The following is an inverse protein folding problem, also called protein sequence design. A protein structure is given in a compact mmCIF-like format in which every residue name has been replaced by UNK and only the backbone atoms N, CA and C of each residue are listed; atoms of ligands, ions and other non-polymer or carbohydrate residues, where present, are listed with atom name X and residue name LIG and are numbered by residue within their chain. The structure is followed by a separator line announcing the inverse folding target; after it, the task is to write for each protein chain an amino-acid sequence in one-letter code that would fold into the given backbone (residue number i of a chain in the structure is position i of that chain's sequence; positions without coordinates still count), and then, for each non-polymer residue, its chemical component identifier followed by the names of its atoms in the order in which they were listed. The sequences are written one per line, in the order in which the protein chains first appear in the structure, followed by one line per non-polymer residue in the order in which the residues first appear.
data_IF_034399243107
#
_entry.id   IF_034399243107
#
_cell.length_a   1.000
_cell.length_b   1.000
_cell.length_c   1.000
_cell.angle_alpha   90.00
_cell.angle_beta   90.00
_cell.angle_gamma   90.00
#
_symmetry.space_group_name_H-M   'P 1'
#
loop_
_entity.id
_entity.type
_entity.pdbx_description
1 polymer ?
#
# COMPACT_ATOMS: atom_id res chain seq x y z
N UNK A 1 -6.01 12.04 8.69
CA UNK A 1 -4.77 12.28 8.13
C UNK A 1 -4.15 10.75 7.97
N UNK A 2 -3.66 10.64 6.42
CA UNK A 2 -3.38 9.18 6.65
C UNK A 2 -1.79 9.00 6.48
N UNK A 3 -1.41 8.66 7.22
CA UNK A 3 -0.19 8.65 7.51
C UNK A 3 0.86 8.01 6.28
N UNK A 4 0.55 7.52 5.35
CA UNK A 4 1.28 6.92 3.89
C UNK A 4 0.27 7.41 2.98
N UNK A 5 0.35 8.50 2.75
CA UNK A 5 -0.19 9.47 1.60
C UNK A 5 0.33 9.32 0.07
N UNK A 6 1.39 8.65 0.11
CA UNK A 6 1.46 8.29 -1.44
C UNK A 6 0.94 7.15 -1.73
N UNK A 7 1.69 5.83 -1.22
CA UNK A 7 0.24 5.03 -0.91
C UNK A 7 -0.77 5.00 -1.59
N UNK A 8 -1.55 5.69 -0.50
CA UNK A 8 -2.95 6.19 -0.84
C UNK A 8 -2.98 6.21 -2.23
N UNK A 9 -2.51 7.36 -2.44
CA UNK A 9 -2.15 8.15 -3.96
C UNK A 9 -2.21 6.96 -4.87
N UNK A 10 -1.17 6.27 -5.07
CA UNK A 10 -1.05 5.30 -6.08
C UNK A 10 -2.41 4.24 -5.88
N UNK A 11 -2.83 3.51 -5.29
CA UNK A 11 -3.62 2.52 -4.83
C UNK A 11 -4.72 3.20 -5.48
N UNK A 12 -5.40 4.24 -5.35
CA UNK A 12 -6.23 5.31 -5.90
C UNK A 12 -6.11 5.52 -7.19
N UNK A 13 -4.47 5.68 -7.82
CA UNK A 13 -4.56 5.43 -9.20
C UNK A 13 -4.86 4.50 -9.98
N UNK A 14 -4.33 3.23 -9.29
CA UNK A 14 -4.58 1.65 -9.96
C UNK A 14 -6.17 1.61 -9.40
N UNK A 15 -7.51 1.77 -9.06
CA UNK A 15 -8.58 1.89 -9.21
C UNK A 15 -8.54 0.99 -8.26
N UNK A 16 -7.47 0.15 -7.02
CA UNK A 16 -7.99 -0.18 -5.91
C UNK A 16 -8.37 0.38 -5.06
N UNK A 17 -9.15 -0.60 -4.12
CA UNK A 17 -9.52 -0.58 -3.04
C UNK A 17 -8.74 -1.29 -2.06
N UNK A 18 -9.05 -0.74 -0.22
CA UNK A 18 -8.15 -1.33 0.75
C UNK A 18 -8.00 -2.62 1.06
N UNK A 19 -9.22 -2.95 0.35
CA UNK A 19 -9.67 -4.83 0.77
C UNK A 19 -9.19 -5.78 -0.60
N UNK A 20 -8.58 -4.80 -1.87
CA UNK A 20 -8.03 -5.35 -2.67
C UNK A 20 -6.35 -5.67 -2.38
N UNK A 21 -5.67 -4.59 -2.17
CA UNK A 21 -4.77 -4.28 -1.56
C UNK A 21 -4.17 -5.68 -0.22
N UNK A 22 -5.46 -5.10 1.04
CA UNK A 22 -5.12 -6.16 1.71
C UNK A 22 -5.15 -8.21 1.59
N UNK A 23 -6.01 -8.54 0.53
CA UNK A 23 -5.93 -9.52 0.04
C UNK A 23 -4.65 -10.04 -0.40
N UNK A 24 -3.74 -9.65 -1.03
CA UNK A 24 -1.89 -9.67 -1.73
C UNK A 24 -1.12 -9.88 -0.67
N UNK A 25 -1.96 -9.19 0.89
CA UNK A 25 -0.79 -9.58 1.88
C UNK A 25 -1.73 -10.53 3.00
N UNK A 26 -2.96 -11.19 2.60
CA UNK A 26 -3.27 -11.81 3.31
C UNK A 26 -4.11 -10.87 4.83
N UNK A 27 -4.79 -9.82 4.60
CA UNK A 27 -5.41 -9.43 6.00
C UNK A 27 -6.28 -8.42 5.42
N UNK A 28 -7.37 -8.33 6.16
CA UNK A 28 -8.80 -7.24 5.83
C UNK A 28 -8.43 -5.95 5.75
N UNK A 29 -9.32 -5.45 4.51
CA UNK A 29 -9.13 -4.12 3.90
C UNK A 29 -9.30 -3.65 4.91
N UNK A 30 -10.08 -3.38 6.52
CA UNK A 30 -9.99 -2.39 7.69
C UNK A 30 -8.52 -2.76 8.47
N UNK A 31 -7.49 -3.98 8.44
CA UNK A 31 -6.58 -4.09 8.82
C UNK A 31 -5.44 -3.25 8.06
N UNK A 32 -5.70 -3.32 6.85
CA UNK A 32 -4.84 -2.70 5.78
C UNK A 32 -4.76 -0.86 5.96
N UNK A 33 -6.12 -0.80 6.38
CA UNK A 33 -6.91 0.51 6.26
C UNK A 33 -6.47 1.39 7.52
N UNK A 34 -6.11 0.88 8.64
CA UNK A 34 -5.50 1.06 10.09
C UNK A 34 -3.75 1.27 9.68
N UNK A 35 -3.32 0.49 9.05
CA UNK A 35 -1.66 0.41 8.46
C UNK A 35 -1.46 1.84 7.97
N UNK A 36 -2.81 1.89 6.72
CA UNK A 36 -1.97 3.17 5.84
C UNK A 36 -2.45 4.59 6.52
N UNK A 37 -3.50 4.49 7.67
CA UNK A 37 -3.64 5.60 8.68
C UNK A 37 -2.19 5.73 9.60
N UNK A 38 -1.59 4.92 9.95
CA UNK A 38 -0.27 4.69 10.83
C UNK A 38 -0.65 3.84 12.38
N UNK A 39 -1.99 3.30 12.35
CA UNK A 39 -2.40 2.61 13.47
C UNK A 39 -1.88 1.09 14.04
N UNK A 40 -1.37 1.03 13.19
CA UNK A 40 -0.55 -0.35 12.92
C UNK A 40 1.19 -0.04 11.80
N UNK A 41 2.07 -0.48 11.87
CA UNK A 41 3.14 -0.93 10.52
C UNK A 41 2.77 -1.45 9.99
N UNK A 42 3.14 -1.25 8.69
CA UNK A 42 3.21 -2.57 7.06
C UNK A 42 4.85 -3.31 8.14
N UNK A 43 4.68 -4.48 8.04
CA UNK A 43 6.28 -5.18 7.67
C UNK A 43 6.92 -5.33 6.57
N UNK A 44 8.15 -5.01 6.67
CA UNK A 44 8.54 -5.59 5.09
C UNK A 44 8.43 -6.12 4.22
N UNK A 45 8.10 -7.35 4.41
CA UNK A 45 7.37 -8.31 3.70
C UNK A 45 5.98 -7.95 2.74
N UNK A 46 5.26 -7.23 3.65
CA UNK A 46 3.75 -6.68 3.20
C UNK A 46 4.25 -5.24 2.58
N UNK A 47 5.12 -4.79 2.84
CA UNK A 47 5.72 -3.40 2.15
C UNK A 47 6.09 -3.61 0.27
N UNK A 48 7.14 -4.70 0.54
CA UNK A 48 7.49 -5.23 -0.80
C UNK A 48 6.50 -5.75 -1.79
N UNK A 49 5.36 -6.74 -1.13
CA UNK A 49 4.13 -7.23 -1.47
C UNK A 49 3.18 -5.92 -2.63
N UNK A 50 3.12 -5.07 -1.34
CA UNK A 50 2.82 -3.99 -2.12
C UNK A 50 3.00 -3.11 -2.88
N UNK A 51 4.38 -2.49 -3.24
CA UNK A 51 5.23 -2.55 -3.95
C UNK A 51 5.27 -2.88 -5.09
N UNK A 52 5.52 -4.45 -5.05
CA UNK A 52 5.24 -5.20 -6.62
C UNK A 52 3.90 -4.88 -7.22
N UNK A 53 2.29 -5.26 -6.31
CA UNK A 53 1.76 -5.08 -7.25
C UNK A 53 1.21 -3.72 -7.84
N UNK A 54 1.34 -2.50 -7.23
CA UNK A 54 1.68 -1.33 -7.80
C UNK A 54 2.60 -0.72 -9.17
N UNK A 55 3.73 -1.31 -8.72
CA UNK A 55 4.17 -1.16 -9.94
C UNK A 55 3.84 -2.38 -11.73
N UNK A 56 3.37 -3.40 -11.10
CA UNK A 56 2.81 -4.29 -12.02
C UNK A 56 1.47 -3.57 -13.21
N UNK A 57 0.56 -3.28 -11.71
CA UNK A 57 -0.75 -2.22 -12.60
C UNK A 57 -0.58 -1.27 -12.91
N UNK A 58 0.48 -0.44 -12.69
CA UNK A 58 0.78 0.58 -13.55
C UNK A 58 1.60 0.69 -14.26
N UNK A 59 2.26 -0.51 -14.47
CA UNK A 59 3.34 -0.75 -15.76
C UNK A 59 4.66 0.35 -15.63
N UNK A 60 5.23 0.85 -14.56
CA UNK A 60 6.00 1.99 -13.71
C UNK A 60 6.64 1.95 -12.73
N UNK A 61 7.83 2.29 -12.90
CA UNK A 61 8.69 1.75 -11.91
C UNK A 61 8.25 3.09 -10.41
N UNK A 62 8.27 2.52 -9.39
CA UNK A 62 7.60 3.57 -8.21
C UNK A 62 8.71 3.65 -6.91
N UNK A 63 9.15 4.70 -6.89
CA UNK A 63 10.27 4.30 -5.33
C UNK A 63 9.58 3.83 -4.37
N UNK A 64 10.36 3.59 -3.80
CA UNK A 64 9.90 2.59 -2.31
C UNK A 64 9.88 3.28 -0.98
N UNK A 65 10.69 4.19 -0.96
CA UNK A 65 11.04 5.20 -0.18
C UNK A 65 10.72 6.13 0.02
N UNK A 66 9.70 7.08 -1.27
CA UNK A 66 8.44 7.68 -1.37
C UNK A 66 7.29 7.25 -0.94
N UNK A 67 6.94 5.78 -1.60
CA UNK A 67 5.84 5.20 -1.09
C UNK A 67 5.65 4.92 0.74
N UNK A 68 6.82 4.56 1.42
CA UNK A 68 6.62 4.00 2.81
C UNK A 68 7.07 5.12 3.79
N UNK A 69 7.52 6.11 3.24
CA UNK A 69 8.20 7.52 4.18
C UNK A 69 9.88 6.92 5.27
N UNK A 70 10.33 6.13 4.42
CA UNK A 70 11.42 5.08 4.51
C UNK A 70 12.84 5.72 4.54
#
# INVERSE_FOLDING_TARGET
MKEFNKLVGYRNRCGLSQKVLGRHIGITGESYGRKENGKAPFTREEMKTIHTVLETELNEPISFTELFNI
#
